data_IF_770805456978
#
_entry.id   IF_770805456978
#
_cell.length_a   1.000
_cell.length_b   1.000
_cell.length_c   1.000
_cell.angle_alpha   90.00
_cell.angle_beta   90.00
_cell.angle_gamma   90.00
#
_symmetry.space_group_name_H-M   'P 1'
#
loop_
_entity.id
_entity.type
_entity.pdbx_description
1 polymer ?
#
# COMPACT_ATOMS: atom_id res chain seq x y z
N UNK A 1 -3.81 -22.09 21.79
CA UNK A 1 -4.32 -21.38 20.91
C UNK A 1 -3.22 -21.38 19.53
N UNK A 2 -4.37 -22.16 18.62
CA UNK A 2 -2.86 -22.12 17.50
C UNK A 2 -3.32 -21.02 16.76
N UNK A 3 -2.55 -20.29 16.25
CA UNK A 3 -2.82 -19.15 15.21
C UNK A 3 -2.68 -19.97 13.68
N UNK A 4 -3.95 -19.07 13.39
CA UNK A 4 -4.02 -19.92 11.83
C UNK A 4 -2.94 -19.13 10.66
N UNK A 5 -1.69 -18.87 11.32
CA UNK A 5 -0.11 -18.35 10.51
C UNK A 5 -0.83 -16.98 9.36
N UNK A 6 -2.24 -16.50 10.20
CA UNK A 6 -2.73 -15.04 9.52
C UNK A 6 -2.11 -14.14 9.88
N UNK A 7 -0.94 -12.95 8.97
CA UNK A 7 -0.99 -12.18 8.64
C UNK A 7 -1.18 -10.76 7.88
N UNK A 8 -1.20 -9.86 8.11
CA UNK A 8 -1.38 -8.22 7.60
C UNK A 8 -0.72 -8.02 6.55
N UNK A 9 -1.08 -7.44 5.57
CA UNK A 9 -0.11 -7.16 4.40
C UNK A 9 0.45 -5.61 5.16
N UNK A 10 1.62 -5.27 5.31
CA UNK A 10 1.98 -3.92 5.60
C UNK A 10 1.87 -2.73 4.78
N UNK A 11 0.75 -1.37 5.14
CA UNK A 11 -0.12 -0.63 3.99
C UNK A 11 0.62 0.68 3.89
N UNK A 12 0.27 1.39 5.22
CA UNK A 12 0.02 2.80 5.19
C UNK A 12 1.54 3.11 5.85
N UNK A 13 2.30 4.22 5.27
CA UNK A 13 3.63 4.92 5.36
C UNK A 13 4.40 3.79 5.03
N UNK A 14 4.18 2.72 4.47
CA UNK A 14 5.62 1.89 3.79
C UNK A 14 5.53 1.80 2.18
N UNK A 15 6.84 1.86 1.59
CA UNK A 15 6.84 1.79 0.25
C UNK A 15 5.46 0.66 -0.35
N UNK A 16 4.98 1.22 -1.75
CA UNK A 16 4.56 0.90 -2.48
C UNK A 16 5.46 -0.97 -3.26
N UNK A 17 5.05 -1.83 -2.84
CA UNK A 17 5.56 -3.28 -3.54
C UNK A 17 4.29 -3.87 -4.41
N UNK A 18 4.31 -4.03 -5.34
CA UNK A 18 3.13 -4.81 -6.40
C UNK A 18 3.23 -6.52 -6.19
N UNK A 19 4.11 -6.80 -5.36
CA UNK A 19 3.96 -8.34 -4.97
C UNK A 19 3.28 -8.13 -3.83
N UNK A 20 2.81 -7.10 -3.09
CA UNK A 20 1.91 -6.92 -1.97
C UNK A 20 0.81 -6.59 -1.90
N UNK A 21 0.95 -5.37 -2.77
CA UNK A 21 -0.45 -4.27 -3.01
C UNK A 21 -0.95 -4.04 -4.71
N UNK A 22 -1.82 -3.93 -4.73
CA UNK A 22 -2.50 -3.29 -5.42
C UNK A 22 -2.73 -1.96 -5.50
N UNK A 23 -2.32 -1.30 -6.49
CA UNK A 23 -2.54 -0.15 -6.63
C UNK A 23 -3.90 0.46 -7.34
N UNK A 24 -4.88 1.03 -6.74
CA UNK A 24 -6.07 1.73 -6.89
C UNK A 24 -6.30 2.34 -7.35
N UNK A 25 -5.57 3.92 -7.12
CA UNK A 25 -5.68 5.05 -7.40
C UNK A 25 -3.75 5.77 -7.00
N UNK A 26 -3.80 6.74 -7.22
CA UNK A 26 -2.67 7.65 -6.95
C UNK A 26 -2.95 9.10 -6.65
N UNK A 27 -2.96 9.90 -5.42
CA UNK A 27 -3.14 10.73 -5.25
C UNK A 27 -1.94 11.79 -4.77
N UNK A 28 -1.81 13.27 -4.69
CA UNK A 28 -1.11 13.59 -3.91
C UNK A 28 -0.70 13.88 -2.53
N UNK A 29 0.25 14.02 -2.28
CA UNK A 29 0.53 13.95 -0.79
C UNK A 29 1.47 14.96 -0.40
N UNK A 30 1.13 15.38 0.92
CA UNK A 30 2.07 16.71 1.38
C UNK A 30 2.82 15.80 2.61
N UNK A 31 2.11 14.66 2.95
CA UNK A 31 2.48 14.08 4.37
C UNK A 31 3.76 12.97 3.92
N UNK A 32 3.16 12.24 2.65
CA UNK A 32 4.13 11.04 1.90
C UNK A 32 4.59 11.09 0.71
N UNK A 33 6.26 10.90 0.30
CA UNK A 33 6.76 11.04 -0.78
C UNK A 33 5.93 10.16 -1.84
N UNK A 34 6.55 10.53 -2.97
CA UNK A 34 5.97 9.78 -3.99
C UNK A 34 6.72 8.23 -3.78
N UNK A 35 5.66 7.48 -4.34
CA UNK A 35 5.66 5.64 -4.22
C UNK A 35 5.65 5.08 -2.95
N UNK A 36 5.03 6.04 -1.84
CA UNK A 36 4.71 5.80 -0.67
C UNK A 36 3.17 5.15 -0.34
N UNK A 37 2.83 4.16 0.31
CA UNK A 37 1.28 4.14 0.58
C UNK A 37 0.82 4.93 1.66
N UNK A 38 0.19 5.77 0.70
CA UNK A 38 -1.40 6.78 2.07
C UNK A 38 -2.59 6.33 2.69
N UNK A 39 -2.96 5.49 1.78
CA UNK A 39 -4.21 4.76 2.81
C UNK A 39 -4.32 3.19 2.25
N UNK A 40 -5.13 2.56 3.20
CA UNK A 40 -5.33 1.30 2.66
C UNK A 40 -6.89 1.02 2.62
N UNK A 41 -7.18 0.64 1.44
CA UNK A 41 -8.79 0.76 0.92
C UNK A 41 -9.26 -0.82 1.37
N UNK A 42 -8.41 -1.63 1.07
CA UNK A 42 -8.65 -2.91 1.85
C UNK A 42 -7.76 -3.69 2.00
N UNK A 43 -7.38 -4.43 3.35
CA UNK A 43 -6.44 -5.00 3.81
C UNK A 43 -6.06 -6.35 3.20
N UNK A 44 -4.40 -6.30 2.81
CA UNK A 44 -4.09 -7.95 2.42
C UNK A 44 -3.83 -8.90 3.63
N UNK A 45 -3.61 -9.90 3.13
CA UNK A 45 -3.35 -10.80 3.98
C UNK A 45 -2.11 -12.03 3.36
N UNK A 46 -1.65 -12.15 4.46
CA UNK A 46 -0.35 -13.59 4.26
C UNK A 46 -0.89 -14.69 5.18
N UNK A 47 -1.16 -16.00 4.59
CA UNK A 47 -0.91 -17.53 5.57
C UNK A 47 0.52 -17.96 5.13
N UNK A 48 0.66 -18.60 6.24
CA UNK A 48 2.05 -19.43 6.19
C UNK A 48 2.77 -18.28 6.07
N UNK A 49 3.24 -17.03 5.42
CA UNK A 49 4.34 -16.15 5.24
C UNK A 49 3.79 -16.07 3.15
N UNK A 50 2.71 -16.90 2.74
CA UNK A 50 2.20 -16.99 1.44
C UNK A 50 1.19 -15.76 1.19
N UNK A 51 1.12 -15.33 0.02
CA UNK A 51 0.44 -13.93 -0.24
C UNK A 51 -0.79 -14.60 -0.17
N UNK A 52 -1.98 -14.21 0.91
CA UNK A 52 -3.66 -14.94 0.03
C UNK A 52 -3.78 -13.70 -0.44
N UNK A 53 -4.06 -12.63 -0.48
CA UNK A 53 -4.58 -11.47 -1.00
C UNK A 53 -3.71 -10.31 -0.97
N UNK A 54 -3.45 -9.63 -1.82
CA UNK A 54 -2.89 -8.10 -1.99
C UNK A 54 -3.57 -7.05 -0.96
N UNK A 55 -3.20 -6.58 -0.75
CA UNK A 55 -3.80 -5.21 0.03
C UNK A 55 -4.35 -3.62 -1.33
N UNK A 56 -5.34 -3.68 -1.12
CA UNK A 56 -5.62 -2.83 -2.25
C UNK A 56 -5.58 -1.23 -1.58
N UNK A 57 -4.85 -0.32 -1.96
CA UNK A 57 -4.12 0.94 -1.33
C UNK A 57 -4.10 1.96 -2.48
N UNK A 58 -4.08 3.36 -2.19
CA UNK A 58 -3.54 4.50 -2.33
C UNK A 58 -2.22 4.67 -2.66
N UNK A 59 -1.88 5.32 -3.33
CA UNK A 59 0.23 5.64 -3.31
C UNK A 59 -0.45 7.41 -3.82
N UNK A 60 0.97 7.55 -3.01
CA UNK A 60 1.46 8.93 -3.14
C UNK A 60 2.37 9.13 -4.24
N UNK A 61 1.85 9.92 -5.19
CA UNK A 61 2.61 10.26 -6.41
C UNK A 61 3.79 12.18 -5.74
N UNK A 62 3.96 11.81 -4.58
CA UNK A 62 4.45 13.03 -4.11
C UNK A 62 3.67 14.66 -4.28
N UNK A 63 3.93 15.70 -3.52
CA UNK A 63 3.71 17.34 -3.97
C UNK A 63 4.28 17.35 -5.39
N UNK A 64 3.65 16.62 -6.39
CA UNK A 64 3.95 17.09 -7.62
C UNK A 64 3.82 18.56 -7.37
N UNK A 65 5.31 19.16 -7.91
CA UNK A 65 5.57 20.60 -8.12
C UNK A 65 4.57 20.96 -9.40
N UNK A 66 3.69 21.53 -9.74
CA UNK A 66 2.99 21.57 -10.89
C UNK A 66 3.49 22.00 -11.73
N UNK A 67 4.04 20.86 -12.77
CA UNK A 67 4.43 21.37 -13.97
C UNK A 67 3.63 21.82 -15.33
N UNK A 68 4.06 22.92 -15.19
CA UNK A 68 3.46 23.73 -16.21
C UNK A 68 3.05 23.30 -17.87
N UNK A 69 2.57 23.23 -18.28
CA UNK A 69 2.64 22.78 -19.80
C UNK A 69 3.84 23.71 -20.64
#
# INVERSE_FOLDING_TARGET
MRSLGVASVPTKGKPFDPSMHEAIAQEESQEFPEGIVIQEIRRGFLLGGRLLRPAMVKVSIGLAARRPP
#
